data_IF_586681032974
#
_entry.id   IF_586681032974
#
_cell.length_a   1.000
_cell.length_b   1.000
_cell.length_c   1.000
_cell.angle_alpha   90.00
_cell.angle_beta   90.00
_cell.angle_gamma   90.00
#
_symmetry.space_group_name_H-M   'P 1'
#
loop_
_entity.id
_entity.type
_entity.pdbx_description
1 polymer ?
#
# COMPACT_ATOMS: atom_id res chain seq x y z
N UNK A 1 -7.04 5.77 3.97
CA UNK A 1 -6.35 6.06 5.28
C UNK A 1 -6.73 7.43 5.41
N UNK A 2 -6.52 7.73 6.34
CA UNK A 2 -6.85 9.28 7.13
C UNK A 2 -5.47 9.94 7.43
N UNK A 3 -4.10 9.46 7.24
CA UNK A 3 -3.01 10.77 7.11
C UNK A 3 -3.49 11.74 6.55
N UNK A 4 -4.01 11.65 5.55
CA UNK A 4 -4.11 12.98 4.83
C UNK A 4 -5.57 13.73 4.97
N UNK A 5 -6.44 13.40 6.32
CA UNK A 5 -7.38 14.73 6.39
C UNK A 5 -7.29 15.56 7.14
N UNK A 6 -6.52 16.65 6.66
CA UNK A 6 -5.98 18.04 7.43
C UNK A 6 -6.01 18.14 8.46
N UNK A 7 -5.51 17.30 9.64
CA UNK A 7 -4.61 16.93 10.87
C UNK A 7 -2.80 16.56 10.47
N UNK A 8 -2.31 17.08 9.89
CA UNK A 8 -0.65 17.03 10.02
C UNK A 8 0.47 16.33 10.97
N UNK A 9 -0.34 16.37 12.17
CA UNK A 9 -0.13 15.38 13.57
C UNK A 9 -0.26 14.29 13.59
N UNK A 10 -1.72 13.64 12.91
CA UNK A 10 -2.21 12.52 12.96
C UNK A 10 -1.51 11.31 12.51
N UNK A 11 -0.48 11.04 11.12
CA UNK A 11 0.14 10.03 11.10
C UNK A 11 1.34 10.14 11.75
N UNK A 12 1.80 10.46 12.30
CA UNK A 12 3.04 10.16 13.45
C UNK A 12 2.55 10.11 14.83
N UNK A 13 1.63 10.74 15.50
CA UNK A 13 0.45 10.75 16.66
C UNK A 13 0.13 9.24 17.01
N UNK A 14 0.98 8.65 18.08
CA UNK A 14 0.55 7.62 18.37
C UNK A 14 -0.83 7.10 18.99
N UNK A 15 -1.32 8.40 19.54
CA UNK A 15 -2.54 7.77 20.14
C UNK A 15 -3.76 8.31 19.21
N UNK A 16 -3.22 8.52 17.78
CA UNK A 16 -4.56 8.49 16.66
C UNK A 16 -4.14 7.68 15.67
N UNK A 17 -5.29 6.92 15.70
CA UNK A 17 -5.33 5.73 14.32
C UNK A 17 -5.23 6.72 12.99
N UNK A 18 -5.11 7.65 12.66
CA UNK A 18 -4.99 8.50 11.39
C UNK A 18 -3.39 7.73 10.62
N UNK A 19 -3.25 7.97 9.83
CA UNK A 19 -2.29 7.25 8.58
C UNK A 19 -1.62 6.27 9.39
N UNK A 20 -2.22 4.74 10.44
CA UNK A 20 -1.24 3.93 10.61
C UNK A 20 -2.31 2.55 9.59
N UNK A 21 -0.85 1.68 10.19
CA UNK A 21 -1.50 -0.02 9.65
C UNK A 21 -1.70 -0.03 10.71
N UNK A 22 -2.65 -0.87 11.11
CA UNK A 22 -3.19 -1.77 12.58
C UNK A 22 -3.29 -3.14 12.28
N UNK A 23 -3.04 -4.03 13.46
CA UNK A 23 -3.07 -5.48 13.60
C UNK A 23 -3.38 -5.45 14.95
N UNK A 24 -4.60 -6.46 14.41
CA UNK A 24 -5.50 -6.94 14.92
C UNK A 24 -6.11 -8.77 14.80
N UNK A 25 -6.51 -9.05 16.35
CA UNK A 25 -6.91 -10.73 16.45
C UNK A 25 -8.40 -10.26 15.45
N UNK A 26 -8.58 -11.41 14.92
CA UNK A 26 -9.54 -11.30 13.57
C UNK A 26 -10.57 -12.36 14.00
N UNK A 27 -10.94 -13.13 15.51
CA UNK A 27 -12.02 -13.20 16.46
C UNK A 27 -12.56 -11.88 17.01
N UNK A 28 -11.56 -11.93 17.99
CA UNK A 28 -11.94 -10.82 19.26
C UNK A 28 -11.76 -9.13 18.57
N UNK A 29 -11.15 -8.88 17.64
CA UNK A 29 -11.02 -7.47 17.50
C UNK A 29 -9.90 -6.89 18.05
N UNK A 30 -9.54 -7.75 19.10
CA UNK A 30 -8.18 -6.96 19.84
C UNK A 30 -7.39 -6.81 19.41
N UNK A 31 -6.48 -5.99 19.90
CA UNK A 31 -4.99 -5.52 19.86
C UNK A 31 -4.01 -6.64 19.32
N UNK A 32 -3.26 -7.03 18.69
CA UNK A 32 -2.43 -8.54 18.69
C UNK A 32 -1.35 -8.17 19.50
N UNK A 33 -1.38 -9.89 20.06
CA UNK A 33 -0.40 -9.95 21.17
C UNK A 33 0.96 -9.44 20.52
N UNK A 34 1.62 -9.47 19.73
CA UNK A 34 3.03 -9.10 18.84
C UNK A 34 3.12 -7.76 18.46
N UNK A 35 2.18 -6.97 18.64
CA UNK A 35 2.26 -5.18 18.19
C UNK A 35 3.48 -4.89 18.84
N UNK A 36 3.65 -3.77 18.17
CA UNK A 36 5.15 -3.09 18.75
C UNK A 36 4.68 -2.47 20.22
N UNK A 37 3.53 -1.96 20.35
CA UNK A 37 2.99 -0.70 21.11
C UNK A 37 2.11 -1.38 22.36
N UNK A 38 1.71 -2.96 22.16
CA UNK A 38 0.88 -3.50 22.87
C UNK A 38 0.71 -3.40 24.47
N UNK A 39 1.35 -2.49 24.94
CA UNK A 39 1.86 -2.84 26.13
C UNK A 39 1.31 -1.04 26.69
N UNK A 40 0.88 -0.19 25.49
CA UNK A 40 1.33 1.35 25.77
C UNK A 40 -0.10 1.61 26.51
N UNK A 41 0.14 2.70 27.39
CA UNK A 41 -1.19 3.06 28.47
C UNK A 41 -2.03 3.29 26.93
N UNK A 42 -2.23 3.87 26.13
CA UNK A 42 -3.43 4.43 25.31
C UNK A 42 -3.45 3.31 24.65
N UNK A 43 -5.15 2.85 24.76
CA UNK A 43 -5.23 1.36 24.19
C UNK A 43 -5.50 2.23 22.41
N UNK A 44 -5.50 3.43 21.98
CA UNK A 44 -5.47 3.08 20.58
C UNK A 44 -4.16 3.00 20.15
N UNK A 45 -2.98 3.07 20.44
CA UNK A 45 -1.66 2.76 20.47
C UNK A 45 -1.78 1.43 20.01
N UNK A 46 -2.21 0.46 21.06
CA UNK A 46 -1.86 -1.10 21.18
C UNK A 46 -2.44 -2.02 19.66
N UNK A 47 -2.91 -1.10 19.52
CA UNK A 47 -3.39 -1.73 17.96
C UNK A 47 -2.02 -1.25 16.60
N UNK A 48 -2.21 -0.38 17.16
CA UNK A 48 -0.62 0.06 15.52
C UNK A 48 0.48 -1.16 15.56
N UNK A 49 0.50 -1.47 14.39
CA UNK A 49 1.65 -1.74 13.78
C UNK A 49 2.91 -1.16 12.80
N UNK A 50 1.97 0.19 12.06
CA UNK A 50 3.36 0.81 10.97
C UNK A 50 2.33 2.27 11.52
N UNK A 51 3.40 3.58 11.40
CA UNK A 51 2.18 4.76 11.54
C UNK A 51 3.21 5.97 10.25
N UNK A 52 2.92 6.79 10.06
CA UNK A 52 3.71 7.91 9.39
C UNK A 52 3.07 8.04 8.08
N UNK A 53 2.15 7.05 7.78
CA UNK A 53 1.29 6.82 6.42
C UNK A 53 0.41 7.86 5.97
N UNK A 54 0.64 8.72 4.48
CA UNK A 54 -0.14 9.54 4.29
C UNK A 54 -2.05 8.92 4.25
N UNK A 55 -1.93 8.03 2.77
CA UNK A 55 -3.40 7.28 2.48
C UNK A 55 -3.01 5.91 1.69
N UNK A 56 -2.88 4.76 3.38
CA UNK A 56 -3.18 3.72 2.18
C UNK A 56 -3.85 3.36 1.57
N UNK A 57 -3.68 2.60 0.21
CA UNK A 57 -5.06 1.77 -0.42
C UNK A 57 -5.42 0.47 -0.23
N UNK A 58 -3.84 -0.44 -0.38
CA UNK A 58 -3.82 -1.76 -0.34
C UNK A 58 -3.07 -2.09 0.39
N UNK A 59 -3.30 -3.67 0.98
CA UNK A 59 -2.25 -4.31 2.02
C UNK A 59 -2.05 -5.49 1.27
N UNK A 60 -0.60 -6.02 1.02
CA UNK A 60 -0.38 -7.49 0.44
C UNK A 60 0.20 -8.18 1.04
N UNK A 61 0.34 -9.43 1.55
CA UNK A 61 1.05 -10.13 1.92
C UNK A 61 1.42 -11.20 1.23
N UNK A 62 3.55 -11.20 1.07
CA UNK A 62 3.97 -11.99 0.11
C UNK A 62 4.47 -13.51 0.83
N UNK A 63 4.79 -14.14 0.13
CA UNK A 63 4.96 -15.56 0.55
C UNK A 63 5.78 -16.42 1.61
N UNK A 64 6.59 -15.47 1.65
CA UNK A 64 7.99 -15.03 2.76
C UNK A 64 6.86 -14.70 4.10
N UNK A 65 5.67 -14.23 4.10
CA UNK A 65 4.76 -13.82 5.59
C UNK A 65 5.30 -11.79 5.44
N UNK A 66 6.13 -11.26 4.65
CA UNK A 66 6.18 -9.71 5.09
C UNK A 66 5.43 -9.15 4.07
N UNK A 67 4.78 -8.47 4.98
CA UNK A 67 3.71 -7.41 4.74
C UNK A 67 3.90 -6.09 3.78
N UNK A 68 3.25 -5.47 2.82
CA UNK A 68 3.67 -4.51 1.59
C UNK A 68 2.00 -3.99 1.75
N UNK A 69 1.98 -2.41 1.70
CA UNK A 69 1.38 -1.47 1.17
C UNK A 69 1.83 -0.67 0.67
N UNK A 70 0.41 0.22 -0.54
CA UNK A 70 0.79 0.78 -1.19
C UNK A 70 -0.26 1.91 -0.92
N UNK A 71 0.15 3.18 -0.97
CA UNK A 71 -0.67 4.32 -0.63
C UNK A 71 -0.06 5.28 -1.84
N UNK A 72 -1.14 6.41 -1.91
CA UNK A 72 -1.28 7.57 -2.40
C UNK A 72 -0.74 8.39 -1.48
N UNK A 73 0.51 9.74 -2.60
CA UNK A 73 1.34 10.58 -2.32
C UNK A 73 0.15 11.86 -2.65
N UNK A 74 0.23 13.03 -2.63
CA UNK A 74 -0.55 14.24 -2.51
C UNK A 74 -0.55 14.46 -4.18
N UNK A 75 0.08 14.80 -5.07
CA UNK A 75 0.41 15.28 -6.47
C UNK A 75 1.45 14.51 -6.96
N UNK A 76 2.45 13.80 -5.97
CA UNK A 76 3.30 13.32 -6.12
C UNK A 76 3.73 12.56 -5.34
N UNK A 77 4.84 10.92 -5.54
CA UNK A 77 5.22 10.37 -5.08
C UNK A 77 4.28 9.14 -3.76
N UNK A 78 3.29 8.72 -4.67
CA UNK A 78 2.68 7.39 -4.50
C UNK A 78 3.31 6.40 -4.17
N UNK A 79 3.35 5.42 -3.13
CA UNK A 79 4.35 5.06 -2.90
C UNK A 79 4.26 3.17 -2.29
N UNK A 80 5.16 1.87 -2.93
CA UNK A 80 5.02 0.64 -2.17
C UNK A 80 6.04 1.13 -1.45
N UNK A 81 5.76 0.39 -0.12
CA UNK A 81 6.37 0.21 1.02
C UNK A 81 6.14 -1.49 2.04
N UNK A 82 7.33 -1.74 1.76
CA UNK A 82 7.82 -3.34 2.55
C UNK A 82 7.37 -2.65 4.27
N UNK A 83 6.50 -3.14 4.94
CA UNK A 83 5.90 -2.53 6.26
C UNK A 83 6.91 -3.52 7.39
N UNK A 84 7.46 -2.57 8.48
CA UNK A 84 8.25 -3.08 8.82
C UNK A 84 7.31 -2.73 10.54
N UNK A 85 7.54 -3.91 11.39
CA UNK A 85 7.04 -3.87 12.90
C UNK A 85 7.44 -2.56 13.13
N UNK A 86 6.51 -1.57 13.64
CA UNK A 86 7.06 -0.09 14.44
C UNK A 86 7.57 0.95 13.63
N UNK A 87 7.81 0.23 12.86
CA UNK A 87 8.23 1.36 11.22
C UNK A 87 7.77 2.69 11.48
N UNK A 88 8.21 4.10 11.00
CA UNK A 88 7.49 4.84 10.90
C UNK A 88 8.11 5.50 9.70
N UNK A 89 6.64 5.54 8.46
CA UNK A 89 6.90 6.16 6.85
C UNK A 89 7.02 7.65 6.67
N UNK A 90 7.14 7.84 7.91
CA UNK A 90 7.58 9.62 7.52
C UNK A 90 6.78 10.94 7.05
N UNK A 91 5.61 10.26 6.68
CA UNK A 91 4.23 11.55 6.22
C UNK A 91 4.03 12.31 7.66
N UNK A 92 4.38 13.73 7.06
CA UNK A 92 4.09 14.66 8.47
C UNK A 92 3.88 15.82 7.87
N UNK A 93 2.91 16.08 7.19
CA UNK A 93 2.39 17.85 6.47
C UNK A 93 2.35 18.93 7.20
N UNK A 94 3.34 19.29 8.61
CA UNK A 94 3.41 20.03 9.11
C UNK A 94 4.52 20.95 8.77
N UNK A 95 4.53 22.38 9.43
CA UNK A 95 3.47 23.29 9.60
C UNK A 95 2.44 23.74 8.26
N UNK A 96 0.95 23.72 8.61
CA UNK A 96 -0.12 24.24 8.25
C UNK A 96 -0.78 23.22 6.89
N UNK A 97 -0.36 21.69 7.39
CA UNK A 97 -0.68 20.82 6.25
C UNK A 97 0.18 21.04 4.98
N UNK A 98 1.17 21.28 4.94
CA UNK A 98 2.11 21.45 3.58
C UNK A 98 2.38 20.31 2.86
N UNK A 99 0.96 20.17 2.07
CA UNK A 99 1.95 18.64 1.33
C UNK A 99 2.98 18.72 0.46
N UNK A 100 3.59 20.22 -0.43
CA UNK A 100 5.13 19.58 -0.83
C UNK A 100 5.64 19.01 -0.16
N UNK A 101 5.73 18.90 1.08
CA UNK A 101 6.68 17.87 1.85
C UNK A 101 7.00 16.86 1.19
N UNK A 102 7.99 15.73 1.31
CA UNK A 102 7.98 14.48 0.64
C UNK A 102 7.29 13.53 1.58
N UNK A 103 6.81 12.08 1.03
CA UNK A 103 6.21 11.50 1.24
C UNK A 103 6.47 10.65 2.00
N UNK A 104 8.30 10.82 2.64
CA UNK A 104 9.04 10.22 3.30
C UNK A 104 10.12 11.21 3.73
N UNK A 105 9.23 11.86 5.08
CA UNK A 105 10.15 12.93 4.89
C UNK A 105 10.96 12.40 5.64
N UNK A 106 12.65 12.59 5.40
CA UNK A 106 13.82 11.96 6.06
C UNK A 106 14.63 12.73 6.92
N UNK A 107 14.25 13.75 7.30
CA UNK A 107 14.80 15.32 8.53
C UNK A 107 13.88 15.01 9.25
N UNK A 108 13.20 14.09 9.61
CA UNK A 108 12.26 13.79 11.23
C UNK A 108 13.16 13.15 11.87
N UNK A 109 12.67 13.53 13.40
CA UNK A 109 13.52 12.78 14.29
C UNK A 109 12.85 11.17 14.33
N UNK A 110 14.43 10.24 14.38
CA UNK A 110 13.86 9.20 14.75
C UNK A 110 14.54 8.51 13.18
N UNK A 111 14.10 7.14 12.82
CA UNK A 111 14.21 6.26 11.67
C UNK A 111 12.97 6.35 10.61
N UNK A 112 12.96 6.94 9.59
CA UNK A 112 11.93 6.33 8.93
C UNK A 112 12.19 5.79 7.57
N UNK A 113 11.24 5.02 7.69
CA UNK A 113 11.19 3.84 6.42
C UNK A 113 11.43 4.34 4.58
N UNK A 114 11.94 4.41 3.88
CA UNK A 114 12.49 4.47 2.37
C UNK A 114 11.46 3.32 2.00
N UNK A 115 9.74 4.38 1.00
CA UNK A 115 9.41 3.54 0.45
C UNK A 115 10.72 2.40 -0.79
N UNK A 116 10.05 1.52 -1.36
CA UNK A 116 10.59 0.57 -1.91
C UNK A 116 10.37 0.70 -3.52
N UNK A 117 9.28 2.00 -4.00
CA UNK A 117 8.88 2.52 -5.07
C UNK A 117 8.32 3.42 -4.66
N UNK A 118 8.70 4.76 -5.57
CA UNK A 118 7.75 5.94 -5.99
C UNK A 118 7.57 6.34 -7.14
N UNK A 119 6.23 6.68 -7.37
CA UNK A 119 6.05 7.11 -8.68
C UNK A 119 6.79 8.45 -9.52
N UNK A 120 7.77 9.09 -8.25
CA UNK A 120 7.81 10.30 -8.58
C UNK A 120 6.65 11.11 -8.92
N UNK A 121 6.77 12.39 -9.79
CA UNK A 121 5.97 13.21 -10.19
C UNK A 121 5.25 12.59 -11.22
N UNK A 122 4.24 12.77 -12.01
CA UNK A 122 3.16 13.11 -11.38
C UNK A 122 2.59 11.66 -10.39
N UNK A 123 1.63 12.00 -9.55
CA UNK A 123 1.27 10.64 -8.88
C UNK A 123 0.49 9.60 -10.38
N UNK A 124 0.36 8.32 -9.81
CA UNK A 124 -0.53 7.29 -10.50
C UNK A 124 -1.73 6.87 -10.12
N UNK A 125 -2.14 6.78 -8.77
CA UNK A 125 -3.02 6.87 -7.66
C UNK A 125 -3.40 5.10 -7.63
N UNK A 126 -2.34 4.36 -6.95
CA UNK A 126 -2.58 3.32 -6.68
C UNK A 126 -3.81 2.59 -6.03
N UNK A 127 -4.50 1.83 -6.36
CA UNK A 127 -5.36 1.11 -5.15
C UNK A 127 -5.00 0.00 -4.62
N UNK A 128 -6.05 -1.15 -4.94
CA UNK A 128 -5.19 -2.76 -4.38
C UNK A 128 -4.38 -3.16 -4.81
N UNK A 129 -3.85 -3.86 -4.30
CA UNK A 129 -2.08 -4.69 -4.22
C UNK A 129 -2.81 -6.06 -3.90
N UNK A 130 -1.95 -7.35 -4.70
CA UNK A 130 -2.05 -8.62 -4.45
C UNK A 130 -0.96 -9.08 -4.94
N UNK A 131 0.01 -9.63 -4.33
CA UNK A 131 1.00 -10.79 -5.04
C UNK A 131 0.55 -11.85 -5.58
N UNK A 132 1.43 -12.15 -6.90
CA UNK A 132 1.13 -13.23 -7.99
C UNK A 132 1.42 -14.41 -7.70
N UNK A 133 0.60 -15.44 -7.27
CA UNK A 133 1.06 -16.71 -7.00
C UNK A 133 0.95 -17.62 -8.15
N UNK A 134 0.66 -18.89 -7.79
CA UNK A 134 1.16 -19.77 -8.80
C UNK A 134 2.21 -20.26 -9.83
N UNK A 135 2.07 -21.28 -10.13
CA UNK A 135 3.32 -21.74 -11.18
C UNK A 135 2.91 -21.23 -12.76
N UNK A 136 1.78 -20.89 -13.37
CA UNK A 136 1.28 -20.49 -14.76
C UNK A 136 1.74 -19.12 -14.94
N UNK A 137 2.02 -18.33 -13.79
CA UNK A 137 2.19 -17.25 -14.22
C UNK A 137 3.70 -16.74 -14.71
N UNK A 138 4.42 -18.05 -14.73
CA UNK A 138 5.48 -17.67 -14.97
C UNK A 138 6.69 -16.32 -14.84
N UNK A 139 6.90 -15.51 -15.55
CA UNK A 139 8.18 -14.14 -15.32
C UNK A 139 7.56 -13.55 -13.86
N UNK A 140 6.08 -13.82 -14.44
CA UNK A 140 5.02 -12.51 -13.50
C UNK A 140 4.76 -13.31 -11.92
N UNK A 141 5.06 -14.79 -11.87
CA UNK A 141 5.07 -15.10 -10.32
C UNK A 141 5.77 -14.28 -9.42
N UNK A 142 5.44 -13.91 -8.24
CA UNK A 142 6.05 -12.86 -6.80
C UNK A 142 6.51 -11.87 -7.07
N UNK A 143 5.60 -11.14 -8.33
CA UNK A 143 5.53 -9.83 -8.32
C UNK A 143 3.90 -9.22 -7.50
N UNK A 144 4.52 -8.35 -7.14
CA UNK A 144 3.32 -7.46 -7.00
C UNK A 144 2.57 -6.83 -7.75
N UNK A 145 1.63 -7.70 -8.17
CA UNK A 145 0.51 -6.60 -8.95
C UNK A 145 -0.17 -5.59 -8.22
N UNK A 146 -0.36 -4.54 -8.89
CA UNK A 146 -0.83 -2.91 -8.50
C UNK A 146 -1.78 -2.40 -8.96
N UNK A 147 -2.75 -2.09 -8.47
CA UNK A 147 -4.02 -1.95 -9.57
C UNK A 147 -3.89 -0.34 -9.59
N UNK A 148 -3.99 0.60 -10.48
CA UNK A 148 -3.34 2.03 -10.68
C UNK A 148 -4.79 2.89 -11.58
N UNK A 149 -5.66 3.43 -10.62
CA UNK A 149 -6.52 4.58 -10.97
C UNK A 149 -6.40 5.48 -12.09
N UNK A 150 -5.13 6.29 -12.32
CA UNK A 150 -5.04 7.49 -12.77
C UNK A 150 -4.43 7.12 -13.61
N UNK A 151 -3.41 5.75 -13.94
CA UNK A 151 -2.62 5.48 -15.04
C UNK A 151 -3.16 4.43 -15.80
N UNK A 152 -4.95 4.05 -15.43
CA UNK A 152 -5.46 3.17 -16.06
C UNK A 152 -4.87 1.77 -16.61
N UNK A 153 -4.10 1.10 -15.33
CA UNK A 153 -3.29 -0.50 -15.45
C UNK A 153 -2.72 -1.32 -14.62
N UNK A 154 -2.19 -1.97 -14.71
CA UNK A 154 -1.51 -2.84 -13.63
C UNK A 154 -0.44 -2.96 -13.87
N UNK A 155 0.26 -2.55 -12.50
CA UNK A 155 1.61 -2.72 -12.64
C UNK A 155 2.44 -4.07 -11.80
N UNK A 156 3.30 -4.19 -12.35
CA UNK A 156 3.78 -6.21 -11.38
C UNK A 156 5.46 -5.53 -11.59
N UNK A 157 5.22 -5.76 -10.15
CA UNK A 157 6.89 -4.86 -9.45
C UNK A 157 7.29 -6.29 -9.06
N UNK A 158 8.84 -6.01 -9.45
CA UNK A 158 9.37 -7.60 -8.84
C UNK A 158 10.14 -7.19 -8.06
N UNK A 159 10.49 -7.75 -6.66
CA UNK A 159 11.44 -7.65 -5.37
C UNK A 159 12.02 -8.33 -5.12
N UNK A 160 13.69 -8.14 -4.80
CA UNK A 160 14.21 -9.09 -4.28
C UNK A 160 13.90 -9.42 -2.76
N UNK A 161 14.31 -10.19 -1.82
CA UNK A 161 14.57 -10.67 -0.74
C UNK A 161 14.70 -9.67 0.03
N UNK A 162 15.20 -8.96 -0.32
CA UNK A 162 16.01 -7.52 0.25
C UNK A 162 14.85 -6.17 0.27
N UNK A 163 13.97 -6.69 -0.44
CA UNK A 163 12.74 -5.53 -1.21
C UNK A 163 12.97 -4.41 -1.93
N UNK A 164 14.27 -4.58 -2.36
CA UNK A 164 14.83 -3.65 -3.54
C UNK A 164 13.65 -4.22 -4.78
N UNK A 165 13.27 -3.15 -5.32
CA UNK A 165 12.86 -3.05 -6.76
C UNK A 165 13.90 -3.38 -7.86
N UNK A 166 13.61 -4.59 -8.84
CA UNK A 166 14.28 -5.26 -9.88
C UNK A 166 13.27 -4.92 -11.05
N UNK A 167 12.20 -5.01 -11.12
CA UNK A 167 11.47 -4.57 -12.26
C UNK A 167 10.14 -4.38 -12.36
N UNK A 168 10.15 -3.48 -13.02
CA UNK A 168 7.76 -2.93 -13.33
C UNK A 168 8.07 -3.80 -14.83
N UNK A 169 6.73 -4.19 -15.09
CA UNK A 169 6.05 -4.31 -15.94
C UNK A 169 4.57 -3.86 -15.67
N UNK A 170 4.07 -3.64 -17.73
CA UNK A 170 2.82 -3.13 -17.52
C UNK A 170 2.30 -4.07 -19.28
N UNK A 171 1.49 -4.77 -18.79
CA UNK A 171 0.96 -5.92 -19.91
C UNK A 171 0.00 -4.58 -20.50
N UNK A 172 0.02 -4.67 -21.47
CA UNK A 172 -1.09 -3.82 -22.59
C UNK A 172 -2.36 -4.66 -22.52
N UNK A 173 -2.67 -5.77 -22.53
CA UNK A 173 -3.74 -6.41 -22.27
C UNK A 173 -4.30 -6.03 -21.37
N UNK A 174 -3.82 -4.76 -20.05
CA UNK A 174 -4.44 -4.65 -18.72
C UNK A 174 -4.56 -3.05 -19.16
N UNK A 175 -4.52 -2.29 -19.94
CA UNK A 175 -4.85 -1.05 -20.22
C UNK A 175 -6.14 -0.36 -20.88
N UNK A 176 -6.87 -1.36 -21.05
CA UNK A 176 -8.08 -0.98 -21.77
C UNK A 176 -9.40 -1.05 -21.22
N UNK A 177 -9.42 -1.25 -20.16
CA UNK A 177 -10.46 -1.22 -19.32
C UNK A 177 -10.69 -0.09 -18.13
N UNK A 178 -10.33 1.02 -18.63
CA UNK A 178 -10.00 2.05 -17.68
C UNK A 178 -9.47 2.01 -16.60
N UNK A 179 -10.04 3.19 -15.02
CA UNK A 179 -9.77 3.20 -14.04
C UNK A 179 -9.64 1.49 -13.02
N UNK A 180 -8.27 0.70 -12.69
CA UNK A 180 -8.03 -0.46 -12.13
C UNK A 180 -8.17 -0.44 -10.37
N UNK A 181 -9.17 -0.40 -9.87
CA UNK A 181 -9.60 0.03 -8.31
C UNK A 181 -8.50 -1.28 -7.50
N UNK A 182 -8.78 -2.47 -7.72
CA UNK A 182 -8.47 -3.53 -7.10
C UNK A 182 -7.57 -4.53 -7.79
N UNK A 183 -6.68 -5.81 -7.14
CA UNK A 183 -6.73 -7.11 -7.94
C UNK A 183 -6.39 -7.42 -6.81
N UNK A 184 -6.51 -8.78 -6.68
CA UNK A 184 -6.47 -9.85 -5.78
C UNK A 184 -6.54 -11.41 -6.06
N UNK A 185 -6.12 -12.29 -5.65
CA UNK A 185 -5.84 -13.62 -5.91
C UNK A 185 -7.11 -14.16 -6.11
N UNK A 186 -7.62 -14.74 -6.71
CA UNK A 186 -9.08 -15.42 -7.12
C UNK A 186 -8.76 -16.77 -7.41
N UNK A 187 -10.04 -17.58 -7.86
CA UNK A 187 -9.25 -19.46 -7.86
C UNK A 187 -8.53 -19.35 -8.98
N UNK A 188 -7.83 -20.53 -8.45
CA UNK A 188 -6.88 -21.34 -9.51
C UNK A 188 -5.48 -20.66 -9.56
N UNK A 189 -5.40 -19.42 -8.38
CA UNK A 189 -4.29 -18.35 -8.78
C UNK A 189 -4.38 -17.70 -10.42
N UNK A 190 -5.60 -17.15 -10.50
CA UNK A 190 -6.13 -16.46 -11.57
C UNK A 190 -6.20 -15.19 -10.85
N UNK A 191 -5.90 -13.91 -11.13
CA UNK A 191 -6.25 -12.40 -10.65
C UNK A 191 -7.73 -11.93 -11.28
N UNK A 192 -8.16 -11.84 -10.07
CA UNK A 192 -9.26 -10.99 -10.29
C UNK A 192 -9.07 -9.21 -10.11
N UNK A 193 -9.50 -8.57 -11.39
CA UNK A 193 -9.18 -7.40 -11.38
C UNK A 193 -10.07 -6.29 -11.18
N UNK A 194 -10.58 -5.17 -10.61
CA UNK A 194 -11.69 -5.23 -10.73
C UNK A 194 -11.36 -3.68 -10.87
N UNK A 195 -12.30 -2.60 -12.03
CA UNK A 195 -12.46 -1.43 -12.14
C UNK A 195 -12.83 -0.53 -11.59
N UNK A 196 -13.34 0.93 -11.75
CA UNK A 196 -13.91 1.96 -10.70
C UNK A 196 -13.93 3.07 -12.07
N UNK A 197 -14.76 2.70 -12.87
CA UNK A 197 -15.20 3.89 -14.08
C UNK A 197 -16.32 4.16 -13.51
N UNK A 198 -17.43 4.00 -12.93
CA UNK A 198 -18.20 4.74 -12.05
C UNK A 198 -20.01 4.56 -13.82
N UNK A 199 -20.87 4.99 -13.52
CA UNK A 199 -22.02 5.06 -14.28
C UNK A 199 -22.03 3.61 -14.90
N UNK A 200 -21.96 2.52 -14.18
CA UNK A 200 -22.30 0.96 -14.57
C UNK A 200 -21.40 0.65 -15.78
N UNK A 201 -20.06 1.07 -15.32
CA UNK A 201 -19.05 1.05 -16.72
C UNK A 201 -17.93 -0.04 -15.96
N UNK A 202 -18.68 -0.45 -14.40
CA UNK A 202 -17.76 -1.14 -13.65
C UNK A 202 -17.65 -2.52 -13.75
N UNK A 203 -16.11 -3.16 -13.95
CA UNK A 203 -16.29 -4.46 -14.27
C UNK A 203 -15.01 -5.27 -13.56
N UNK A 204 -15.90 -6.60 -13.57
CA UNK A 204 -14.74 -8.16 -12.54
C UNK A 204 -14.17 -8.45 -13.53
N UNK A 205 -12.64 -8.48 -13.89
CA UNK A 205 -11.98 -9.26 -14.85
C UNK A 205 -11.24 -10.40 -14.71
N UNK A 206 -11.65 -11.54 -14.87
CA UNK A 206 -10.95 -12.55 -14.66
C UNK A 206 -9.58 -12.83 -15.55
N UNK A 207 -8.25 -12.63 -14.92
CA UNK A 207 -7.15 -12.20 -15.78
C UNK A 207 -6.36 -13.89 -15.63
N UNK A 208 -6.30 -14.52 -16.48
CA UNK A 208 -5.29 -15.98 -16.67
C UNK A 208 -4.22 -15.69 -17.75
N UNK A 209 -3.08 -15.96 -17.51
CA UNK A 209 -2.03 -16.45 -17.89
C UNK A 209 -2.31 -17.15 -18.75
N UNK A 210 -1.91 -17.21 -20.49
CA UNK A 210 -1.71 -18.02 -21.63
C UNK A 210 -0.62 -19.26 -21.15
#
# INVERSE_FOLDING_TARGET
GTGDAAVGSNPRDLTSLGGKVLRLDRRTGDPWPRNPFVKAGNKKQRYVFTYGHRNVQGLAQRADGSLWSVEHGSYRDDEVNKLVKGGDYGWHPVPGYDESVPMTDQSLPGKQRKARWSSGDPTVAPGGASFVVGKKWGALRGTLAVAVLKDQRVLFMKFDDRGRLKRVRTPDALREHGRIRQVVDGPGHDLLVLTDNGDGQDEILRVSPR
#
